data_IF_988731003482
#
_entry.id   IF_988731003482
#
_cell.length_a   1.000
_cell.length_b   1.000
_cell.length_c   1.000
_cell.angle_alpha   90.00
_cell.angle_beta   90.00
_cell.angle_gamma   90.00
#
_symmetry.space_group_name_H-M   'P 1'
#
loop_
_entity.id
_entity.type
_entity.pdbx_description
1 polymer ?
#
# COMPACT_ATOMS: atom_id res chain seq x y z
N UNK A 1 -4.56 1.16 9.51
CA UNK A 1 -4.69 1.39 7.84
C UNK A 1 -5.28 -0.13 7.41
N UNK A 2 -6.17 0.17 6.52
CA UNK A 2 -7.55 -1.02 5.90
C UNK A 2 -6.58 -1.83 4.54
N UNK A 3 -5.78 -0.30 3.86
CA UNK A 3 -5.89 -0.60 2.64
C UNK A 3 -5.06 -2.24 2.39
N UNK A 4 -5.14 -3.51 1.42
CA UNK A 4 -4.63 -4.43 1.49
C UNK A 4 -3.34 -4.78 0.38
N UNK A 5 -3.41 -3.63 -0.34
CA UNK A 5 -2.31 -3.24 -1.39
C UNK A 5 -0.67 -2.82 -0.66
N UNK A 6 -1.42 -2.22 0.52
CA UNK A 6 -0.03 -1.42 0.73
C UNK A 6 0.99 -2.51 1.65
N UNK A 7 -0.31 -2.87 3.02
CA UNK A 7 0.89 -4.27 3.32
C UNK A 7 1.38 -5.38 2.82
N UNK A 8 0.62 -5.55 1.01
CA UNK A 8 1.11 -6.92 0.59
C UNK A 8 2.47 -6.28 -0.19
N UNK A 9 2.79 -4.97 -0.16
CA UNK A 9 3.79 -4.41 -1.09
C UNK A 9 4.90 -4.19 0.13
N UNK A 10 5.00 -4.44 1.47
CA UNK A 10 5.90 -4.04 2.15
C UNK A 10 6.92 -5.18 2.36
N UNK A 11 7.32 -6.38 1.90
CA UNK A 11 8.14 -7.25 1.93
C UNK A 11 9.20 -6.70 0.80
N UNK A 12 8.50 -6.14 -0.17
CA UNK A 12 9.27 -5.83 -1.53
C UNK A 12 10.13 -4.52 -1.18
N UNK A 13 9.27 -3.59 -0.25
CA UNK A 13 9.69 -2.47 -0.33
C UNK A 13 11.02 -2.30 0.76
N UNK A 14 10.88 -3.31 1.65
CA UNK A 14 11.91 -3.54 2.88
C UNK A 14 12.77 -4.00 2.19
N UNK A 15 12.92 -5.07 1.32
CA UNK A 15 14.34 -5.42 0.57
C UNK A 15 15.00 -4.29 -0.30
N UNK A 16 14.64 -3.68 -1.12
CA UNK A 16 14.38 -2.33 -1.64
C UNK A 16 15.31 -1.97 -1.05
N UNK A 17 14.65 -1.46 0.42
CA UNK A 17 15.69 -0.10 1.44
C UNK A 17 16.37 -0.75 1.91
N UNK A 18 16.64 -2.55 2.19
CA UNK A 18 18.04 -3.11 3.12
C UNK A 18 19.17 -2.70 1.55
N UNK A 19 18.86 -2.80 0.48
CA UNK A 19 19.82 -2.59 -0.73
C UNK A 19 20.17 -1.13 -1.22
N UNK A 20 19.62 0.21 -1.04
CA UNK A 20 19.14 1.32 -1.32
C UNK A 20 19.23 2.09 -0.42
N UNK A 21 19.37 2.39 0.78
CA UNK A 21 18.85 3.52 1.91
C UNK A 21 20.41 3.70 1.94
N UNK A 22 21.62 3.46 2.29
CA UNK A 22 22.70 4.59 2.24
C UNK A 22 22.35 5.30 0.87
N UNK A 23 21.69 5.38 -0.11
CA UNK A 23 22.19 6.33 -1.00
C UNK A 23 20.57 6.69 -1.37
N UNK A 24 19.37 6.47 -1.47
CA UNK A 24 17.75 6.86 -1.24
C UNK A 24 17.43 6.68 -0.30
N UNK A 25 16.58 7.75 0.11
CA UNK A 25 14.94 7.59 1.60
C UNK A 25 14.78 7.24 0.96
N UNK A 26 13.54 6.44 1.95
CA UNK A 26 12.80 5.73 1.86
C UNK A 26 11.62 6.30 2.98
N UNK A 27 10.38 7.18 2.68
CA UNK A 27 9.27 7.70 3.17
C UNK A 27 8.08 6.69 2.75
N UNK A 28 7.13 6.89 4.13
CA UNK A 28 6.14 6.19 3.68
C UNK A 28 5.42 7.56 3.79
N UNK A 29 3.88 7.67 3.31
CA UNK A 29 3.10 9.10 3.24
C UNK A 29 1.73 8.45 3.73
N UNK A 30 2.04 8.61 4.87
CA UNK A 30 0.21 8.28 5.60
C UNK A 30 -0.72 9.08 5.00
N UNK A 31 -1.41 9.08 4.27
CA UNK A 31 -2.70 10.00 3.51
C UNK A 31 -4.06 9.47 4.14
N UNK A 32 -5.80 10.04 3.70
CA UNK A 32 -6.66 8.95 4.05
C UNK A 32 -6.87 8.19 4.35
N UNK A 33 -7.61 7.49 5.13
CA UNK A 33 -7.39 5.88 5.19
C UNK A 33 -8.78 5.52 3.73
N UNK A 34 -8.26 4.62 3.48
CA UNK A 34 -9.08 4.48 1.78
C UNK A 34 -10.28 3.62 2.17
N UNK A 35 -10.55 2.72 2.76
CA UNK A 35 -11.78 2.08 4.18
C UNK A 35 -12.04 2.47 5.63
N UNK A 36 -12.51 3.45 5.64
CA UNK A 36 -12.61 3.53 6.92
C UNK A 36 -13.73 2.63 8.04
N UNK A 37 -13.06 2.25 9.17
CA UNK A 37 -14.18 1.18 9.73
C UNK A 37 -13.99 1.46 11.39
N UNK A 38 -14.50 0.62 12.13
CA UNK A 38 -14.58 0.85 13.81
C UNK A 38 -12.85 0.84 14.19
N UNK A 39 -12.16 0.13 13.72
CA UNK A 39 -11.15 0.17 14.29
C UNK A 39 -9.99 1.33 14.05
N UNK A 40 -10.17 1.49 12.74
CA UNK A 40 -9.52 2.81 12.20
C UNK A 40 -10.74 3.71 11.40
N UNK A 41 -11.00 4.70 12.17
CA UNK A 41 -12.26 5.38 11.36
C UNK A 41 -11.61 6.59 10.36
N UNK A 42 -11.96 7.53 9.91
CA UNK A 42 -11.46 8.41 9.32
C UNK A 42 -10.86 9.46 10.03
N UNK A 43 -9.63 9.75 10.33
CA UNK A 43 -8.92 10.96 11.20
C UNK A 43 -9.83 11.94 11.32
N UNK A 44 -10.22 12.59 12.30
CA UNK A 44 -10.87 14.08 12.39
C UNK A 44 -9.79 15.15 12.83
N UNK A 45 -8.71 14.68 13.80
CA UNK A 45 -7.75 15.42 14.33
C UNK A 45 -6.69 15.00 13.90
N UNK A 46 -5.44 16.29 13.92
CA UNK A 46 -3.70 15.69 13.47
C UNK A 46 -3.39 14.78 14.67
N UNK A 47 -3.84 14.65 15.69
CA UNK A 47 -3.11 13.95 16.87
C UNK A 47 -3.69 12.17 16.60
N UNK A 48 -4.74 12.11 15.91
CA UNK A 48 -5.38 10.23 16.29
C UNK A 48 -4.80 10.54 14.58
N UNK A 49 -4.36 11.32 13.60
CA UNK A 49 -3.78 10.56 11.93
C UNK A 49 -1.98 9.97 12.50
N UNK A 50 -1.65 10.87 13.56
CA UNK A 50 -0.31 10.23 13.80
C UNK A 50 -0.58 9.24 14.52
N UNK A 51 -1.57 8.55 15.38
CA UNK A 51 -1.13 7.55 16.27
C UNK A 51 -1.53 6.62 14.75
N UNK A 52 -2.66 6.36 14.03
CA UNK A 52 -2.70 5.95 13.06
C UNK A 52 -1.42 5.60 12.72
N UNK A 53 -0.88 6.73 12.09
CA UNK A 53 0.41 6.35 11.19
C UNK A 53 1.40 5.67 12.25
N UNK A 54 1.52 5.73 13.66
CA UNK A 54 2.57 4.90 14.40
C UNK A 54 1.96 3.70 14.77
N UNK A 55 0.94 3.46 14.58
CA UNK A 55 0.35 2.25 14.81
C UNK A 55 0.80 1.19 13.64
N UNK A 56 0.47 1.86 12.17
CA UNK A 56 1.22 1.50 10.71
C UNK A 56 2.61 0.87 11.27
N UNK A 57 3.42 1.87 11.41
CA UNK A 57 5.05 1.97 11.27
C UNK A 57 4.90 0.86 12.01
N UNK A 58 4.69 0.63 13.21
CA UNK A 58 4.47 -0.59 14.08
C UNK A 58 4.13 -2.23 13.96
N UNK A 59 3.20 -2.22 13.03
CA UNK A 59 2.45 -3.24 12.78
C UNK A 59 2.83 -3.81 11.59
N UNK A 60 3.13 -2.79 10.34
CA UNK A 60 4.36 -3.10 9.46
C UNK A 60 5.96 -3.24 9.50
N UNK A 61 6.43 -2.92 11.32
CA UNK A 61 7.54 -2.69 11.18
C UNK A 61 8.77 -2.24 10.10
N UNK A 62 7.82 -0.91 9.63
CA UNK A 62 8.54 -0.63 8.55
C UNK A 62 10.27 0.30 9.39
N UNK A 63 10.83 0.04 8.67
CA UNK A 63 12.75 0.44 8.84
C UNK A 63 12.43 2.29 8.93
N UNK A 64 11.39 2.58 7.54
CA UNK A 64 12.12 4.12 7.62
C UNK A 64 11.30 4.84 8.12
N UNK A 65 11.10 6.00 7.75
CA UNK A 65 10.26 6.93 8.45
C UNK A 65 9.08 7.35 7.79
N UNK A 66 7.71 7.16 8.68
CA UNK A 66 6.34 7.55 7.74
C UNK A 66 5.75 9.04 8.25
N UNK A 67 5.65 10.01 7.38
CA UNK A 67 5.20 10.92 7.10
C UNK A 67 4.02 11.14 7.04
N UNK A 68 3.04 12.06 7.49
CA UNK A 68 1.94 12.19 7.67
C UNK A 68 1.27 13.24 6.79
N UNK A 69 0.51 13.38 5.97
CA UNK A 69 -0.22 14.39 4.99
C UNK A 69 -1.36 14.96 5.98
N UNK A 70 -1.70 16.53 5.41
CA UNK A 70 -3.13 16.98 6.47
C UNK A 70 -4.22 16.10 6.21
N UNK A 71 -4.88 16.69 7.39
CA UNK A 71 -6.35 15.75 7.46
C UNK A 71 -7.14 15.95 6.03
N UNK A 72 -7.17 17.05 5.35
CA UNK A 72 -7.73 16.82 4.00
C UNK A 72 -7.37 15.81 2.74
N UNK A 73 -5.77 15.94 3.09
CA UNK A 73 -5.31 14.85 1.71
C UNK A 73 -4.73 15.98 0.76
N UNK A 74 -4.06 16.71 1.27
CA UNK A 74 -3.80 17.74 0.05
C UNK A 74 -2.34 17.28 -0.93
N UNK A 75 -1.89 16.72 -0.10
CA UNK A 75 -0.08 15.89 -0.59
C UNK A 75 -0.58 14.85 -1.65
N UNK A 76 -1.34 14.36 -1.02
CA UNK A 76 -2.25 12.90 -1.91
C UNK A 76 -2.72 13.28 -3.10
N UNK A 77 -3.72 14.57 -3.10
CA UNK A 77 -4.54 14.76 -3.87
C UNK A 77 -3.49 15.68 -5.10
N UNK A 78 -2.53 15.88 -4.64
CA UNK A 78 -1.46 16.54 -5.53
C UNK A 78 -0.70 15.73 -6.43
N UNK A 79 -0.42 14.72 -5.43
CA UNK A 79 0.04 13.06 -6.19
C UNK A 79 -0.53 12.61 -7.12
N UNK A 80 -1.53 11.68 -6.99
CA UNK A 80 -2.68 11.06 -7.51
C UNK A 80 -3.44 10.46 -6.20
N UNK A 81 -4.57 10.49 -6.05
CA UNK A 81 -5.31 9.95 -4.73
C UNK A 81 -5.41 8.60 -5.10
N UNK A 82 -4.84 7.58 -5.64
CA UNK A 82 -5.06 6.46 -6.24
C UNK A 82 -4.11 5.71 -4.72
N UNK A 83 -4.73 4.60 -4.25
CA UNK A 83 -3.69 4.12 -3.10
C UNK A 83 -2.81 3.22 -3.26
N UNK A 84 -1.47 3.12 -2.62
CA UNK A 84 -0.83 2.39 -3.05
C UNK A 84 0.14 2.83 -3.72
N UNK A 85 0.36 4.24 -4.08
CA UNK A 85 1.63 4.24 -5.51
C UNK A 85 2.82 4.56 -4.80
N UNK A 86 3.69 3.95 -5.60
CA UNK A 86 5.27 4.79 -5.12
C UNK A 86 5.60 5.79 -6.10
N UNK A 87 6.29 6.73 -5.27
CA UNK A 87 7.29 7.88 -6.04
C UNK A 87 8.59 7.90 -6.51
N UNK A 88 9.52 8.12 -6.90
CA UNK A 88 10.89 8.90 -7.04
C UNK A 88 10.92 9.95 -6.84
N UNK A 89 11.42 10.79 -6.44
CA UNK A 89 11.86 12.29 -6.30
C UNK A 89 13.18 12.57 -6.22
N UNK A 90 13.54 13.45 -7.63
CA UNK A 90 14.73 13.99 -7.25
C UNK A 90 14.72 14.87 -6.12
N UNK A 91 16.78 15.04 -5.49
CA UNK A 91 16.96 15.86 -4.61
C UNK A 91 16.27 17.94 -5.01
N UNK A 92 15.93 17.82 -6.18
CA UNK A 92 15.54 19.35 -6.69
C UNK A 92 13.27 19.10 -6.10
N UNK A 93 13.21 17.88 -5.86
CA UNK A 93 11.57 18.02 -5.24
C UNK A 93 10.70 17.19 -6.05
N UNK A 94 11.14 17.07 -7.87
CA UNK A 94 10.58 16.87 -8.46
C UNK A 94 10.43 15.14 -8.72
N UNK A 95 8.86 15.02 -9.05
CA UNK A 95 8.96 13.19 -9.25
C UNK A 95 9.17 12.92 -10.48
N UNK A 96 9.92 12.02 -11.08
CA UNK A 96 10.03 11.98 -12.07
C UNK A 96 9.68 10.41 -12.62
N UNK A 97 9.63 9.77 -11.39
CA UNK A 97 9.00 7.98 -11.78
C UNK A 97 8.04 8.00 -10.88
N UNK A 98 6.69 7.21 -11.70
CA UNK A 98 5.56 6.66 -10.35
C UNK A 98 5.19 5.48 -10.92
N UNK A 99 5.01 4.49 -10.20
CA UNK A 99 4.47 2.99 -9.79
C UNK A 99 2.98 3.01 -9.39
N UNK A 100 1.97 2.51 -10.33
CA UNK A 100 1.21 2.15 -9.63
C UNK A 100 0.24 1.05 -10.06
N UNK A 101 0.30 0.19 -8.60
CA UNK A 101 -0.51 -1.04 -8.62
C UNK A 101 0.20 -2.01 -9.48
N UNK A 102 1.55 -2.25 -9.16
CA UNK A 102 2.34 -2.88 -9.38
C UNK A 102 2.90 -4.48 -9.29
N UNK A 103 2.19 -5.38 -9.65
CA UNK A 103 2.66 -6.90 -9.89
C UNK A 103 3.90 -7.00 -9.19
N UNK A 104 4.82 -6.70 -10.30
CA UNK A 104 6.51 -6.48 -10.18
C UNK A 104 6.79 -5.35 -9.89
N UNK A 105 6.46 -5.05 -8.71
CA UNK A 105 6.79 -3.24 -8.30
C UNK A 105 8.45 -3.21 -7.75
N UNK A 106 8.74 -4.71 -7.24
CA UNK A 106 10.48 -5.24 -6.81
C UNK A 106 11.48 -4.52 -8.17
N UNK A 107 11.14 -5.45 -9.25
CA UNK A 107 12.03 -5.15 -10.40
C UNK A 107 11.57 -4.09 -10.83
N UNK A 108 10.79 -3.42 -11.21
CA UNK A 108 10.50 -2.08 -11.41
C UNK A 108 11.15 -0.84 -10.72
N UNK A 109 10.45 -1.08 -9.78
CA UNK A 109 11.35 0.36 -8.62
C UNK A 109 13.03 -0.16 -8.81
N UNK A 110 13.65 -1.24 -8.28
CA UNK A 110 14.85 -1.80 -8.45
C UNK A 110 15.70 -0.84 -9.95
N UNK A 111 15.07 -1.25 -10.80
CA UNK A 111 15.39 -0.87 -12.10
C UNK A 111 15.48 0.86 -12.91
N UNK A 112 14.24 1.18 -12.18
CA UNK A 112 14.25 2.81 -11.70
C UNK A 112 15.09 3.55 -10.91
N UNK A 113 15.44 2.96 -9.65
CA UNK A 113 16.70 3.21 -8.70
C UNK A 113 18.33 3.22 -9.27
N UNK A 114 18.06 1.67 -10.02
CA UNK A 114 19.27 1.87 -10.14
C UNK A 114 19.67 3.09 -11.76
N UNK A 115 18.97 3.60 -12.58
CA UNK A 115 18.74 4.34 -13.90
C UNK A 115 19.07 5.40 -13.25
N UNK A 116 18.31 6.36 -11.92
CA UNK A 116 18.77 7.08 -11.56
C UNK A 116 19.85 6.79 -10.81
N UNK A 117 20.28 6.52 -10.35
CA UNK A 117 21.80 6.19 -9.27
C UNK A 117 22.69 6.44 -10.28
N UNK A 118 22.54 6.01 -11.93
CA UNK A 118 23.69 5.80 -12.74
C UNK A 118 23.62 7.11 -13.90
N UNK A 119 22.87 7.96 -12.91
CA UNK A 119 22.72 9.13 -13.84
C UNK A 119 21.82 9.30 -14.96
N UNK A 120 21.02 8.39 -15.19
CA UNK A 120 19.77 8.18 -16.32
C UNK A 120 18.66 9.21 -15.81
N UNK A 121 18.42 9.31 -16.91
CA UNK A 121 16.71 10.08 -16.35
C UNK A 121 15.67 9.83 -15.58
N UNK A 122 15.45 10.29 -14.51
CA UNK A 122 14.51 10.43 -13.80
C UNK A 122 13.14 9.70 -14.62
N UNK A 123 12.84 10.41 -15.70
CA UNK A 123 11.43 10.19 -16.33
C UNK A 123 10.97 9.17 -16.70
N UNK A 124 9.34 8.59 -15.93
CA UNK A 124 9.30 7.74 -16.40
C UNK A 124 7.45 6.99 -15.79
N UNK A 125 6.22 6.74 -16.26
CA UNK A 125 5.54 6.30 -15.63
C UNK A 125 5.44 4.39 -15.71
N UNK A 126 4.86 3.56 -14.77
CA UNK A 126 4.47 2.14 -15.00
C UNK A 126 3.53 2.23 -14.00
N UNK A 127 2.20 1.22 -14.64
CA UNK A 127 0.75 0.59 -13.76
C UNK A 127 0.83 -0.54 -14.38
N UNK A 128 0.66 -1.50 -13.02
CA UNK A 128 -0.04 -2.32 -13.46
C UNK A 128 -1.41 -2.69 -13.06
N UNK A 129 -2.28 -3.57 -13.64
CA UNK A 129 -4.06 -4.03 -13.43
C UNK A 129 -4.50 -5.09 -12.40
N UNK A 130 -3.61 -6.13 -12.89
CA UNK A 130 -4.33 -7.54 -13.16
C UNK A 130 -3.72 -8.37 -11.86
N UNK A 131 -2.39 -8.62 -11.43
CA UNK A 131 -2.11 -9.48 -10.17
C UNK A 131 -2.32 -8.72 -8.56
N UNK A 132 -2.30 -7.20 -8.59
CA UNK A 132 -2.35 -6.91 -7.50
C UNK A 132 -3.84 -6.61 -7.32
N UNK A 133 -4.50 -6.33 -7.89
CA UNK A 133 -6.18 -6.95 -8.13
C UNK A 133 -6.13 -8.75 -6.91
N UNK A 134 -5.69 -9.64 -7.81
CA UNK A 134 -6.00 -10.54 -7.47
C UNK A 134 -5.06 -10.54 -6.07
N UNK A 135 -3.99 -10.59 -5.81
CA UNK A 135 -3.95 -10.33 -4.58
C UNK A 135 -4.51 -9.07 -3.52
N UNK A 136 -5.14 -8.30 -4.10
CA UNK A 136 -5.81 -7.55 -3.06
C UNK A 136 -7.24 -8.35 -2.71
N UNK A 137 -7.72 -9.15 -3.52
CA UNK A 137 -9.11 -9.95 -3.58
C UNK A 137 -8.67 -10.88 -2.76
N UNK A 138 -7.31 -11.47 -2.73
CA UNK A 138 -7.38 -13.29 -2.43
C UNK A 138 -6.63 -12.71 -0.28
N UNK A 139 -6.44 -11.01 -0.26
CA UNK A 139 -6.25 -10.43 1.16
C UNK A 139 -7.78 -9.43 2.02
N UNK A 140 -8.52 -9.77 1.37
CA UNK A 140 -9.89 -9.10 1.14
C UNK A 140 -10.73 -9.79 2.38
N UNK A 141 -10.83 -11.41 2.24
CA UNK A 141 -11.32 -11.77 3.23
C UNK A 141 -10.89 -11.65 4.66
N UNK A 142 -9.13 -11.87 4.60
CA UNK A 142 -8.85 -11.83 5.91
C UNK A 142 -9.61 -10.31 6.27
N UNK A 143 -9.20 -9.30 5.57
CA UNK A 143 -9.17 -8.04 5.99
C UNK A 143 -10.90 -7.79 6.49
N UNK A 144 -11.86 -8.12 5.86
CA UNK A 144 -13.03 -8.50 6.19
C UNK A 144 -13.53 -8.60 7.26
N UNK A 145 -12.81 -10.24 7.56
CA UNK A 145 -12.56 -10.19 9.01
C UNK A 145 -12.59 -9.64 10.02
N UNK A 146 -11.31 -9.10 9.45
CA UNK A 146 -10.89 -8.25 11.27
C UNK A 146 -11.71 -7.04 10.88
N UNK A 147 -11.91 -6.54 10.24
CA UNK A 147 -12.71 -5.29 10.37
C UNK A 147 -14.68 -5.28 10.37
N UNK A 148 -15.00 -6.55 11.11
CA UNK A 148 -16.37 -7.39 11.52
C UNK A 148 -17.42 -6.90 10.57
N UNK A 149 -18.55 -7.38 11.08
CA UNK A 149 -20.12 -8.03 10.14
C UNK A 149 -20.05 -6.82 9.64
N UNK A 150 -20.19 -5.68 9.46
CA UNK A 150 -20.47 -4.51 9.18
C UNK A 150 -20.02 -4.06 7.33
N UNK A 151 -18.46 -4.34 7.64
CA UNK A 151 -17.40 -3.95 6.54
C UNK A 151 -17.62 -5.10 5.58
N UNK A 152 -18.29 -6.20 5.82
CA UNK A 152 -18.33 -7.03 5.28
C UNK A 152 -20.37 -7.31 4.10
N UNK A 153 -20.88 -6.96 5.33
CA UNK A 153 -22.58 -6.55 4.30
C UNK A 153 -22.31 -5.11 3.48
N UNK A 154 -21.36 -4.39 3.32
CA UNK A 154 -21.39 -3.30 2.83
C UNK A 154 -20.60 -3.85 1.32
N UNK A 155 -19.56 -4.38 1.49
CA UNK A 155 -18.77 -4.90 0.41
C UNK A 155 -19.56 -5.72 -0.44
N UNK A 156 -20.57 -6.73 0.95
CA UNK A 156 -21.38 -7.76 -0.30
C UNK A 156 -22.43 -6.57 -1.24
N UNK A 157 -22.73 -5.76 -1.03
CA UNK A 157 -24.12 -5.11 -1.36
C UNK A 157 -23.00 -4.13 -2.00
N UNK A 158 -21.93 -3.51 -2.15
CA UNK A 158 -21.36 -2.36 -3.25
C UNK A 158 -20.83 -3.16 -4.47
N UNK A 159 -20.24 -4.61 -3.78
CA UNK A 159 -19.75 -5.06 -5.05
C UNK A 159 -19.64 -6.71 -4.94
N UNK A 160 -20.29 -7.82 -5.17
CA UNK A 160 -21.00 -8.87 -4.83
C UNK A 160 -20.21 -10.11 -5.56
N UNK A 161 -19.91 -9.73 -6.73
CA UNK A 161 -18.49 -10.56 -7.46
C UNK A 161 -17.38 -10.80 -6.96
N UNK A 162 -16.97 -9.34 -6.16
CA UNK A 162 -15.68 -9.49 -5.57
C UNK A 162 -15.95 -9.92 -4.09
N UNK A 163 -16.76 -9.74 -3.68
CA UNK A 163 -16.83 -10.57 -2.36
C UNK A 163 -16.98 -12.05 -2.36
N UNK A 164 -18.06 -12.66 -3.25
CA UNK A 164 -17.92 -13.83 -3.92
C UNK A 164 -16.20 -14.38 -4.10
N UNK A 165 -15.83 -13.90 -4.93
CA UNK A 165 -13.94 -14.20 -5.24
C UNK A 165 -13.27 -14.27 -3.88
N UNK A 166 -13.43 -13.05 -3.23
CA UNK A 166 -12.70 -12.98 -2.23
C UNK A 166 -13.02 -14.22 -1.09
N UNK A 167 -14.11 -14.87 -0.66
CA UNK A 167 -14.84 -15.81 0.10
C UNK A 167 -13.91 -17.04 -0.15
N UNK A 168 -13.75 -17.62 -1.78
CA UNK A 168 -12.98 -18.57 -2.52
C UNK A 168 -11.81 -18.49 -2.30
N UNK A 169 -10.91 -17.66 -2.98
CA UNK A 169 -9.85 -17.44 -2.55
C UNK A 169 -9.22 -17.30 -0.65
N UNK A 170 -10.09 -16.81 -0.45
CA UNK A 170 -9.47 -17.10 1.05
C UNK A 170 -9.85 -18.02 1.66
N UNK A 171 -10.50 -18.89 1.21
CA UNK A 171 -11.08 -20.62 1.69
C UNK A 171 -9.89 -21.47 1.23
N UNK A 172 -9.60 -21.06 0.16
CA UNK A 172 -8.38 -21.84 -0.60
C UNK A 172 -6.96 -21.70 0.03
N UNK A 173 -6.70 -20.43 0.73
CA UNK A 173 -5.72 -20.37 1.19
C UNK A 173 -5.37 -20.86 2.57
N UNK A 174 -6.46 -20.83 3.09
CA UNK A 174 -6.17 -21.20 4.63
C UNK A 174 -5.96 -22.46 4.85
N UNK A 175 -6.75 -23.29 3.69
CA UNK A 175 -6.35 -24.80 2.93
C UNK A 175 -5.22 -25.28 2.46
N UNK A 176 -4.43 -24.30 2.18
CA UNK A 176 -2.69 -24.48 1.88
C UNK A 176 -2.02 -24.44 2.75
N UNK A 177 -2.45 -23.62 3.79
CA UNK A 177 -1.35 -23.38 5.20
C UNK A 177 -1.58 -24.48 6.31
N UNK A 178 -2.92 -25.26 5.95
CA UNK A 178 -3.12 -26.55 6.70
C UNK A 178 -2.61 -28.14 6.45
N UNK A 179 -2.22 -28.12 5.16
CA UNK A 179 -1.42 -29.13 4.61
C UNK A 179 0.20 -29.50 4.65
N UNK A 180 0.45 -27.91 5.09
CA UNK A 180 1.83 -27.83 4.88
C UNK A 180 2.95 -27.69 6.36
N UNK A 181 1.78 -28.67 7.25
CA UNK A 181 2.03 -28.52 8.93
C UNK A 181 1.89 -30.00 9.02
#
# INVERSE_FOLDING_TARGET
>A
MTCPMTAAADPALKRLHAEFRDRVAFVTLYVREAHPGDRYPQPDRLDRKMDHARDLKARDELPWPVAVDDLDGTLHRMLDPKPNAAYLMGRDGRVGFRVLWSDDREPILRAALENVLSGRSLAGEHQGRVVPMLRGVAEMDRMLTLSGPTARRDVRKAAPPMYAMARVMGLMKHRREDVTT
#
